data_IF_027142438751
#
_entry.id   IF_027142438751
#
_cell.length_a   1.000
_cell.length_b   1.000
_cell.length_c   1.000
_cell.angle_alpha   90.00
_cell.angle_beta   90.00
_cell.angle_gamma   90.00
#
_symmetry.space_group_name_H-M   'P 1'
#
loop_
_entity.id
_entity.type
_entity.pdbx_description
1 polymer ?
#
# COMPACT_ATOMS: atom_id res chain seq x y z
N UNK A 1 1.98 -23.78 -16.53
CA UNK A 1 2.35 -22.60 -17.29
C UNK A 1 2.43 -22.08 -16.07
N UNK A 2 3.79 -21.01 -16.01
CA UNK A 2 4.22 -19.81 -15.36
C UNK A 2 3.19 -18.67 -15.75
N UNK A 3 2.46 -18.35 -15.19
CA UNK A 3 1.93 -16.80 -16.10
C UNK A 3 2.46 -16.04 -16.03
N UNK A 4 2.76 -15.63 -16.85
CA UNK A 4 3.51 -14.29 -17.14
C UNK A 4 2.46 -13.27 -16.71
N UNK A 5 3.20 -12.83 -15.74
CA UNK A 5 2.40 -11.48 -15.58
C UNK A 5 2.82 -10.40 -16.32
N UNK A 6 1.27 -9.65 -17.14
CA UNK A 6 1.42 -8.91 -18.02
C UNK A 6 1.64 -7.50 -17.66
N UNK A 7 0.85 -7.33 -16.59
CA UNK A 7 1.12 -6.15 -15.97
C UNK A 7 2.65 -5.46 -15.29
N UNK A 8 3.13 -4.81 -16.14
CA UNK A 8 4.54 -4.29 -15.55
C UNK A 8 4.34 -2.86 -16.14
N UNK A 9 5.30 -1.80 -15.73
CA UNK A 9 5.93 -0.44 -16.17
C UNK A 9 7.13 -0.49 -16.02
N UNK A 10 8.42 -0.55 -17.02
CA UNK A 10 9.72 -0.60 -16.73
C UNK A 10 10.24 0.46 -17.76
N UNK A 11 11.21 0.64 -17.16
CA UNK A 11 12.64 1.65 -18.45
C UNK A 11 11.72 2.77 -18.67
N UNK A 12 10.64 3.25 -18.41
CA UNK A 12 9.90 4.78 -18.59
C UNK A 12 10.12 5.87 -17.95
N UNK A 13 9.93 6.69 -18.35
CA UNK A 13 10.31 8.04 -17.91
C UNK A 13 8.97 9.42 -18.05
N UNK A 14 8.18 8.96 -16.27
CA UNK A 14 7.06 9.60 -16.10
C UNK A 14 7.31 11.04 -15.40
N UNK A 15 6.70 11.84 -15.81
CA UNK A 15 7.47 13.19 -15.43
C UNK A 15 5.59 14.57 -15.48
N UNK A 16 6.09 15.36 -14.59
CA UNK A 16 4.94 16.29 -14.07
C UNK A 16 3.23 15.36 -14.42
N UNK A 17 3.23 14.10 -13.91
CA UNK A 17 2.09 13.25 -13.96
C UNK A 17 1.28 13.73 -12.64
N UNK A 18 0.08 12.71 -12.38
CA UNK A 18 -0.64 13.19 -11.29
C UNK A 18 -0.74 14.70 -11.11
N UNK A 19 -1.29 14.84 -9.80
CA UNK A 19 -1.90 15.95 -9.13
C UNK A 19 -3.13 16.37 -8.83
N UNK A 20 -3.80 17.66 -8.55
CA UNK A 20 -5.31 17.84 -8.22
C UNK A 20 -6.10 17.96 -9.47
N UNK A 21 -7.21 17.29 -9.50
CA UNK A 21 -8.55 17.29 -10.44
C UNK A 21 -9.72 17.34 -10.14
N UNK A 22 -10.13 18.02 -10.77
CA UNK A 22 -11.82 17.92 -10.14
C UNK A 22 -12.84 16.55 -10.86
N UNK A 23 -13.01 15.86 -10.11
CA UNK A 23 -13.67 14.57 -10.41
C UNK A 23 -15.11 14.99 -9.70
N UNK A 24 -16.18 14.92 -10.51
CA UNK A 24 -17.83 15.16 -9.83
C UNK A 24 -17.68 16.25 -8.96
N UNK A 25 -17.47 17.44 -9.57
CA UNK A 25 -17.20 18.27 -8.35
C UNK A 25 -16.84 18.68 -7.37
N UNK A 26 -15.95 17.17 -6.97
CA UNK A 26 -14.89 17.19 -5.99
C UNK A 26 -13.89 17.51 -6.37
N UNK A 27 -12.68 18.14 -5.43
CA UNK A 27 -11.19 18.30 -6.08
C UNK A 27 -10.35 17.14 -5.11
N UNK A 28 -9.97 16.06 -5.81
CA UNK A 28 -8.95 14.97 -5.96
C UNK A 28 -7.65 14.96 -6.79
N UNK A 29 -6.49 14.24 -5.43
CA UNK A 29 -4.92 14.19 -6.29
C UNK A 29 -4.95 13.09 -6.21
N UNK A 30 -4.20 13.00 -7.48
CA UNK A 30 -4.11 11.24 -8.17
C UNK A 30 -2.34 11.26 -8.61
N UNK A 31 -2.02 10.12 -8.38
CA UNK A 31 -0.51 9.82 -8.64
C UNK A 31 -0.69 9.28 -10.16
N UNK A 32 0.57 9.67 -10.38
CA UNK A 32 0.91 9.07 -11.95
C UNK A 32 0.79 7.82 -12.09
N UNK A 33 0.62 6.92 -11.20
CA UNK A 33 0.67 5.61 -11.26
C UNK A 33 -0.26 5.14 -10.38
N UNK A 34 -1.29 4.62 -10.12
CA UNK A 34 -2.30 4.26 -8.95
C UNK A 34 -2.54 2.91 -9.26
N UNK A 35 -2.24 2.05 -8.05
CA UNK A 35 -2.43 0.63 -8.04
C UNK A 35 -3.84 -0.25 -7.35
N UNK A 36 -4.61 -0.34 -7.96
CA UNK A 36 -6.07 -0.77 -7.58
C UNK A 36 -6.27 -2.52 -7.04
N UNK A 37 -6.05 -2.76 -6.12
CA UNK A 37 -6.15 -4.36 -5.67
C UNK A 37 -5.52 -5.33 -6.86
N UNK A 38 -4.61 -4.74 -7.42
CA UNK A 38 -3.36 -5.58 -8.45
C UNK A 38 -2.12 -5.56 -7.88
N UNK A 39 -1.11 -6.44 -8.81
CA UNK A 39 0.17 -6.80 -8.38
C UNK A 39 0.76 -6.60 -9.42
N UNK A 40 1.16 -5.18 -10.49
CA UNK A 40 1.86 -4.83 -11.09
C UNK A 40 3.80 -5.34 -10.60
N UNK A 41 4.49 -5.40 -11.62
CA UNK A 41 6.13 -4.85 -11.50
C UNK A 41 6.44 -3.23 -12.39
N UNK A 42 6.51 -2.21 -11.05
CA UNK A 42 7.11 -1.26 -11.26
C UNK A 42 8.77 -0.81 -11.10
N UNK A 43 9.36 -1.13 -12.43
CA UNK A 43 10.69 -1.50 -12.32
C UNK A 43 11.72 -0.39 -12.91
N UNK A 44 12.70 0.33 -12.72
CA UNK A 44 13.65 0.86 -12.48
C UNK A 44 13.12 2.25 -13.82
N UNK A 45 12.13 2.60 -13.70
CA UNK A 45 11.59 3.88 -13.64
C UNK A 45 12.42 5.21 -13.38
N UNK A 46 12.21 6.42 -13.88
CA UNK A 46 12.20 7.78 -13.35
C UNK A 46 10.70 7.85 -13.55
N UNK A 47 10.69 8.74 -12.49
CA UNK A 47 9.75 9.45 -11.90
C UNK A 47 9.53 10.80 -11.22
N UNK A 48 9.27 11.86 -12.29
CA UNK A 48 9.72 13.08 -11.40
C UNK A 48 8.45 13.88 -11.41
N UNK A 49 8.72 14.96 -10.65
CA UNK A 49 7.79 16.53 -10.71
C UNK A 49 6.54 16.78 -10.69
N UNK A 50 5.86 15.04 -10.50
CA UNK A 50 4.72 14.84 -9.60
C UNK A 50 4.15 15.99 -8.67
N UNK A 51 3.01 16.34 -9.06
CA UNK A 51 2.10 17.32 -7.93
C UNK A 51 1.50 16.22 -6.95
N UNK A 52 1.65 14.98 -7.17
CA UNK A 52 1.34 13.98 -6.29
C UNK A 52 2.37 12.79 -5.66
N UNK A 53 1.90 11.83 -5.22
CA UNK A 53 3.12 10.95 -4.76
C UNK A 53 3.89 10.42 -6.17
N UNK A 54 4.76 9.47 -6.24
CA UNK A 54 5.10 9.05 -7.75
C UNK A 54 4.61 8.24 -8.09
N UNK A 55 4.12 6.84 -6.80
CA UNK A 55 3.31 6.05 -7.18
C UNK A 55 2.21 5.72 -5.68
N UNK A 56 1.22 5.28 -6.33
CA UNK A 56 -0.12 5.22 -5.06
C UNK A 56 -0.42 3.34 -5.70
N UNK A 57 -0.90 3.37 -4.11
CA UNK A 57 -1.39 1.66 -4.25
C UNK A 57 -2.80 1.49 -2.70
N UNK A 58 -4.15 0.83 -3.32
CA UNK A 58 -5.02 0.69 -2.17
C UNK A 58 -4.25 -0.32 -1.43
N UNK A 59 -5.23 -0.43 -0.18
CA UNK A 59 -4.57 -1.41 0.69
C UNK A 59 -4.44 -2.94 0.51
N UNK A 60 -5.61 -3.45 -0.07
CA UNK A 60 -5.52 -4.65 -0.82
C UNK A 60 -4.88 -4.88 -1.74
N UNK A 61 -3.49 -3.77 -2.56
CA UNK A 61 -2.72 -4.37 -3.59
C UNK A 61 -1.65 -4.65 -3.22
N UNK A 62 -1.59 -4.76 -1.65
CA UNK A 62 -0.51 -5.80 -0.86
C UNK A 62 -0.59 -7.15 -0.95
N UNK A 63 -1.64 -7.72 -1.10
CA UNK A 63 -2.19 -9.31 -0.92
C UNK A 63 -0.94 -10.03 -1.40
N UNK A 64 -0.42 -10.90 -0.45
CA UNK A 64 0.20 -11.79 -0.51
C UNK A 64 -0.03 -12.84 -0.92
N UNK A 65 -1.59 -13.54 -1.16
CA UNK A 65 -2.15 -14.70 -1.75
C UNK A 65 -1.54 -15.18 -3.08
N UNK A 66 -1.50 -16.52 -3.47
CA UNK A 66 -1.31 -16.76 -4.50
C UNK A 66 0.02 -17.04 -4.96
N UNK A 67 0.76 -16.91 -3.88
CA UNK A 67 2.46 -17.15 -4.30
C UNK A 67 2.65 -15.66 -4.65
N UNK A 68 2.34 -14.36 -4.96
CA UNK A 68 3.16 -13.01 -5.31
C UNK A 68 2.76 -12.59 -4.25
N UNK A 69 3.39 -11.80 -3.96
CA UNK A 69 3.81 -10.50 -2.92
C UNK A 69 3.29 -8.89 -3.85
N UNK A 70 2.07 -8.35 -3.41
CA UNK A 70 1.75 -6.91 -3.66
C UNK A 70 2.31 -6.42 -4.53
N UNK A 71 2.13 -4.99 -5.04
CA UNK A 71 3.02 -4.44 -6.24
C UNK A 71 4.66 -4.76 -6.09
N UNK A 72 5.41 -5.25 -6.94
CA UNK A 72 6.84 -5.14 -6.84
C UNK A 72 7.49 -4.18 -7.21
N UNK A 73 8.01 -3.16 -6.63
CA UNK A 73 8.75 -1.81 -6.63
C UNK A 73 10.13 -1.90 -6.64
N UNK A 74 10.49 -1.61 -7.78
CA UNK A 74 12.25 -2.01 -7.42
C UNK A 74 13.39 -1.19 -8.38
N UNK A 75 14.61 0.08 -8.05
CA UNK A 75 15.04 0.16 -9.01
C UNK A 75 14.79 1.48 -9.38
N UNK A 76 13.58 1.82 -8.82
CA UNK A 76 13.03 3.31 -9.57
C UNK A 76 13.46 4.85 -8.65
N UNK A 77 13.76 5.26 -9.53
CA UNK A 77 14.30 6.89 -9.22
C UNK A 77 13.26 8.37 -8.98
N UNK A 78 12.93 8.58 -7.86
CA UNK A 78 11.91 9.05 -7.94
C UNK A 78 12.49 10.21 -7.23
N UNK A 79 12.30 11.61 -7.89
CA UNK A 79 12.47 12.83 -7.64
C UNK A 79 11.57 14.27 -7.27
N UNK A 80 11.65 15.29 -6.78
CA UNK A 80 10.76 15.82 -6.76
C UNK A 80 9.36 16.03 -7.02
N UNK A 81 8.66 14.97 -7.01
CA UNK A 81 7.11 14.52 -6.51
C UNK A 81 6.42 14.93 -4.74
N UNK A 82 5.89 15.64 -4.90
CA UNK A 82 4.97 16.25 -3.43
C UNK A 82 5.05 14.67 -2.11
N UNK A 83 5.10 13.29 -2.88
CA UNK A 83 5.10 12.44 -2.30
C UNK A 83 6.77 11.57 -2.69
N UNK A 84 8.19 11.28 -2.45
CA UNK A 84 8.86 10.42 -2.74
C UNK A 84 9.15 8.93 -2.64
N UNK A 85 7.84 8.41 -2.66
CA UNK A 85 7.10 7.43 -1.74
C UNK A 85 6.34 6.52 -2.39
N UNK A 86 5.89 5.07 -1.95
CA UNK A 86 4.85 4.70 -2.25
C UNK A 86 3.78 5.07 -1.50
N UNK A 87 2.51 5.72 -1.94
CA UNK A 87 1.53 6.52 -0.80
C UNK A 87 0.32 5.48 -0.55
N UNK A 88 0.39 4.85 0.32
CA UNK A 88 -0.70 3.80 0.55
C UNK A 88 -2.46 4.79 0.72
N UNK A 89 -2.98 4.67 -0.37
CA UNK A 89 -4.15 5.53 -0.47
C UNK A 89 -5.47 4.82 0.23
N UNK A 90 -5.74 5.13 1.18
CA UNK A 90 -6.81 5.46 1.72
C UNK A 90 -8.44 6.23 1.53
N UNK A 91 -9.33 5.88 1.58
CA UNK A 91 -10.53 6.81 1.66
C UNK A 91 -11.03 6.60 2.70
N UNK A 92 -11.62 8.22 3.40
CA UNK A 92 -12.26 8.47 4.81
C UNK A 92 -13.46 9.07 3.76
N UNK A 93 -14.85 8.39 4.43
CA UNK A 93 -15.95 9.28 4.13
C UNK A 93 -16.76 9.67 6.13
N UNK A 94 -16.56 10.85 5.98
CA UNK A 94 -17.57 11.31 6.81
C UNK A 94 -16.67 10.78 8.21
N UNK A 95 -15.68 10.79 8.68
CA UNK A 95 -14.86 10.61 9.19
C UNK A 95 -15.01 9.39 9.49
N UNK A 96 -15.25 8.44 8.91
CA UNK A 96 -15.06 7.07 9.10
C UNK A 96 -13.71 6.37 7.76
N UNK A 97 -12.71 5.51 8.41
CA UNK A 97 -11.81 4.44 6.72
C UNK A 97 -12.90 3.93 6.24
N UNK A 98 -13.30 4.39 4.54
CA UNK A 98 -13.94 2.85 3.99
C UNK A 98 -13.17 2.35 3.13
N UNK A 99 -12.06 2.75 3.15
CA UNK A 99 -10.79 1.22 2.44
C UNK A 99 -10.09 0.81 3.71
N UNK A 100 -10.38 -0.59 3.71
CA UNK A 100 -8.95 -1.10 4.51
C UNK A 100 -8.30 -1.96 3.90
N UNK A 101 -7.63 -2.41 4.45
CA UNK A 101 -6.73 -4.09 4.45
C UNK A 101 -7.43 -5.03 4.96
N UNK A 102 -8.06 -5.94 3.75
CA UNK A 102 -9.13 -6.83 4.40
C UNK A 102 -8.75 -8.39 3.81
N UNK A 103 -7.24 -8.16 3.09
CA UNK A 103 -6.51 -9.01 2.57
C UNK A 103 -5.14 -8.91 3.73
N UNK A 104 -4.62 -11.23 3.92
CA UNK A 104 -3.43 -11.17 4.01
C UNK A 104 -1.73 -10.46 3.72
N UNK A 105 -1.63 -8.88 3.99
CA UNK A 105 -1.39 -7.85 3.24
C UNK A 105 0.20 -8.29 3.60
N UNK A 106 1.28 -7.83 2.75
CA UNK A 106 3.11 -7.90 2.94
C UNK A 106 2.96 -6.43 2.18
N UNK A 107 4.51 -5.72 3.44
CA UNK A 107 5.27 -4.69 2.52
C UNK A 107 6.39 -5.48 2.77
N UNK A 108 7.23 -5.42 1.38
CA UNK A 108 8.49 -6.11 1.12
C UNK A 108 9.39 -5.54 0.20
N UNK A 109 8.87 -4.53 -0.53
CA UNK A 109 9.69 -3.03 -1.19
C UNK A 109 10.87 -2.38 0.02
N UNK A 110 11.61 -3.22 0.24
CA UNK A 110 12.94 -1.92 0.61
C UNK A 110 13.39 -1.12 -0.07
N UNK A 111 13.26 -0.46 -1.11
CA UNK A 111 14.08 0.47 -2.49
C UNK A 111 13.08 1.39 -1.84
N UNK A 112 11.59 1.50 -1.68
CA UNK A 112 11.02 2.64 -1.18
C UNK A 112 10.06 2.70 -0.34
N UNK A 113 10.25 4.04 0.21
CA UNK A 113 9.67 4.20 1.57
C UNK A 113 7.60 4.08 1.82
N UNK A 114 7.23 3.39 2.41
CA UNK A 114 5.48 3.46 2.39
C UNK A 114 5.16 4.68 3.30
N UNK A 115 3.89 5.63 2.61
CA UNK A 115 3.80 6.56 3.01
C UNK A 115 2.17 6.83 3.31
N UNK A 116 1.98 6.85 4.85
CA UNK A 116 0.43 6.94 5.23
C UNK A 116 -0.02 8.50 5.60
N UNK A 117 -1.02 8.95 5.43
CA UNK A 117 -1.12 10.29 5.31
C UNK A 117 -2.23 9.88 6.39
N UNK A 118 -3.51 8.94 6.37
CA UNK A 118 -4.78 8.39 7.02
C UNK A 118 -4.40 7.56 7.38
N UNK A 119 -5.50 6.80 8.62
CA UNK A 119 -5.05 5.23 9.39
C UNK A 119 -5.46 4.61 8.21
N UNK A 120 -4.47 3.54 8.39
CA UNK A 120 -4.26 2.25 8.25
C UNK A 120 -4.91 1.17 8.91
N UNK A 121 -6.07 1.25 8.42
CA UNK A 121 -7.05 -0.32 9.15
C UNK A 121 -6.73 -1.92 8.46
N UNK A 122 -6.51 -2.66 9.96
CA UNK A 122 -6.79 -3.88 9.33
C UNK A 122 -7.67 -4.50 9.53
N UNK A 123 -8.39 -4.48 8.89
CA UNK A 123 -10.22 -5.20 9.15
C UNK A 123 -9.82 -6.16 9.79
N UNK A 124 -10.89 -6.66 10.67
CA UNK A 124 -11.10 -7.73 11.83
C UNK A 124 -12.81 -7.98 11.45
N UNK A 125 -12.77 -9.61 11.45
CA UNK A 125 -14.36 -10.00 11.67
C UNK A 125 -14.32 -11.14 12.93
N UNK A 126 -15.41 -10.23 13.46
CA UNK A 126 -15.88 -10.88 14.78
C UNK A 126 -16.89 -11.91 14.61
N UNK A 127 -16.53 -12.90 14.99
CA UNK A 127 -17.37 -14.35 14.98
C UNK A 127 -16.97 -15.38 14.52
N UNK A 128 -17.12 -16.66 14.33
CA UNK A 128 -16.99 -17.65 14.37
C UNK A 128 -17.13 -18.29 12.87
N UNK A 129 -17.16 -19.10 12.30
CA UNK A 129 -17.22 -19.65 11.03
C UNK A 129 -18.80 -19.51 10.32
N UNK A 130 -19.47 -19.22 9.28
CA UNK A 130 -20.68 -19.19 8.63
C UNK A 130 -21.43 -19.69 7.82
N UNK A 131 -22.47 -19.85 7.43
CA UNK A 131 -23.00 -20.54 6.71
C UNK A 131 -22.95 -19.66 4.93
N UNK A 132 -22.19 -19.95 4.07
CA UNK A 132 -22.55 -18.96 2.98
C UNK A 132 -23.86 -19.90 2.27
N UNK A 133 -24.45 -19.27 2.02
CA UNK A 133 -26.25 -19.75 1.90
C UNK A 133 -26.05 -19.88 0.24
N UNK A 134 -24.97 -19.58 -0.54
CA UNK A 134 -24.64 -19.95 -1.75
C UNK A 134 -23.82 -21.50 -2.14
N UNK A 135 -23.39 -21.61 -1.11
CA UNK A 135 -22.43 -22.72 -1.56
C UNK A 135 -22.68 -23.29 -0.90
N UNK A 136 -23.72 -23.06 0.66
CA UNK A 136 -24.11 -24.09 1.66
C UNK A 136 -22.88 -24.78 2.65
N UNK A 137 -21.35 -24.26 2.28
CA UNK A 137 -20.42 -24.78 3.21
C UNK A 137 -20.11 -23.73 4.17
N UNK A 138 -19.55 -24.15 5.47
CA UNK A 138 -18.93 -23.66 6.38
C UNK A 138 -17.75 -23.02 6.01
N UNK A 139 -17.65 -21.63 5.95
CA UNK A 139 -16.66 -20.64 5.26
C UNK A 139 -16.14 -19.97 6.83
N UNK A 140 -14.78 -19.74 7.00
CA UNK A 140 -14.20 -19.31 7.48
C UNK A 140 -14.01 -17.25 7.55
N UNK A 141 -14.70 -16.87 8.27
CA UNK A 141 -14.56 -15.56 7.90
C UNK A 141 -12.84 -15.08 8.24
N UNK A 142 -12.82 -14.47 6.95
CA UNK A 142 -11.19 -13.51 6.64
C UNK A 142 -11.31 -12.61 7.56
N UNK A 143 -10.21 -12.23 7.91
CA UNK A 143 -9.69 -11.26 8.67
C UNK A 143 -8.17 -10.63 8.07
N UNK A 144 -7.85 -9.44 7.83
CA UNK A 144 -6.91 -8.57 7.02
C UNK A 144 -6.24 -8.81 7.82
N UNK A 145 -4.29 -9.23 7.49
CA UNK A 145 -3.23 -9.23 8.29
C UNK A 145 -2.48 -8.43 7.85
N UNK A 146 -1.60 -7.88 8.41
CA UNK A 146 -0.10 -7.03 8.01
C UNK A 146 1.03 -7.53 7.85
N UNK A 147 2.03 -8.14 7.58
CA UNK A 147 3.20 -8.87 7.63
C UNK A 147 4.14 -7.44 7.33
N UNK A 148 4.92 -6.81 7.80
CA UNK A 148 6.08 -6.01 7.71
C UNK A 148 7.80 -6.27 7.65
N UNK A 149 8.09 -6.57 6.23
CA UNK A 149 9.28 -7.56 5.97
C UNK A 149 10.25 -6.19 7.31
N UNK A 150 11.94 -6.79 7.51
CA UNK A 150 13.20 -6.49 7.72
C UNK A 150 13.40 -5.45 6.78
N UNK A 151 13.86 -4.24 7.41
CA UNK A 151 14.22 -3.26 6.60
C UNK A 151 13.58 -2.30 5.87
N UNK A 152 12.14 -2.63 6.10
CA UNK A 152 11.03 -1.29 5.51
C UNK A 152 10.37 -0.14 5.74
N UNK A 153 10.84 0.60 5.47
CA UNK A 153 10.47 1.68 5.98
C UNK A 153 9.28 2.73 5.81
N UNK A 154 8.32 2.95 7.03
CA UNK A 154 6.88 3.24 7.09
C UNK A 154 6.97 4.94 7.99
N UNK A 155 6.66 5.79 6.95
CA UNK A 155 6.27 7.53 7.20
C UNK A 155 5.07 7.64 7.20
N UNK A 156 4.87 8.41 8.08
CA UNK A 156 3.16 9.16 8.84
C UNK A 156 2.83 10.45 8.73
N UNK A 157 1.99 10.94 8.18
CA UNK A 157 1.69 12.44 8.56
C UNK A 157 0.22 12.63 9.52
N UNK A 158 0.94 12.14 10.87
CA UNK A 158 0.09 11.87 11.72
C UNK A 158 -1.12 10.70 12.10
N UNK A 159 -0.82 9.54 10.71
CA UNK A 159 -1.57 8.72 10.57
C UNK A 159 -1.29 7.49 11.64
N UNK A 160 -1.83 6.68 11.43
CA UNK A 160 -1.64 5.12 12.42
C UNK A 160 -1.77 3.83 11.59
N UNK A 161 -1.45 2.68 12.40
CA UNK A 161 -2.03 1.55 11.68
C UNK A 161 -2.97 1.03 12.60
N UNK A 162 -3.66 0.39 12.63
CA UNK A 162 -5.48 -0.06 13.18
C UNK A 162 -5.62 -1.50 13.46
N UNK A 163 -5.40 -2.20 14.18
CA UNK A 163 -5.81 -3.90 13.64
C UNK A 163 -7.54 -3.97 14.48
N UNK A 164 -8.28 -4.01 13.56
CA UNK A 164 -9.54 -4.12 14.24
C UNK A 164 -10.23 -5.75 14.84
N UNK A 165 -10.92 -6.01 16.24
CA UNK A 165 -11.32 -7.17 16.83
C UNK A 165 -11.23 -8.19 15.93
N UNK A 166 -11.22 -9.15 16.45
CA UNK A 166 -11.70 -10.45 15.84
C UNK A 166 -10.90 -11.10 14.20
N UNK A 167 -9.67 -11.12 14.93
CA UNK A 167 -8.27 -12.07 14.28
C UNK A 167 -7.69 -10.91 13.17
N UNK A 168 -7.74 -9.80 13.15
CA UNK A 168 -6.61 -9.14 12.44
C UNK A 168 -5.06 -8.97 12.89
N UNK A 169 -4.33 -9.10 12.61
CA UNK A 169 -2.98 -8.83 12.92
C UNK A 169 -2.39 -8.03 12.09
N UNK A 170 -0.91 -7.11 12.98
CA UNK A 170 -0.03 -6.76 12.53
C UNK A 170 1.33 -7.50 13.07
N UNK A 171 2.46 -7.90 12.24
CA UNK A 171 3.59 -8.94 12.44
C UNK A 171 4.86 -7.51 11.47
N UNK A 172 5.56 -6.89 12.73
CA UNK A 172 6.79 -6.40 11.92
C UNK A 172 7.91 -6.78 12.92
N UNK A 173 8.55 -7.64 12.34
CA UNK A 173 9.86 -8.41 12.53
C UNK A 173 11.25 -7.36 11.92
N UNK A 174 11.54 -6.68 12.42
CA UNK A 174 12.91 -6.39 12.13
C UNK A 174 14.02 -7.21 12.58
N UNK A 175 15.04 -7.01 11.72
CA UNK A 175 16.78 -7.94 12.35
C UNK A 175 17.53 -6.08 12.87
N UNK A 176 18.29 -6.52 13.34
CA UNK A 176 19.24 -5.63 14.02
C UNK A 176 20.13 -4.98 13.18
N UNK A 177 20.58 -5.37 11.75
CA UNK A 177 20.72 -4.55 10.77
C UNK A 177 20.14 -4.69 9.79
N UNK A 178 18.53 -4.78 9.88
CA UNK A 178 17.43 -4.16 8.81
C UNK A 178 16.42 -4.24 9.94
N UNK A 179 16.31 -3.26 11.02
CA UNK A 179 14.93 -3.06 11.54
C UNK A 179 14.07 -2.64 10.96
N UNK A 180 13.15 -2.60 11.03
CA UNK A 180 11.58 -2.01 10.37
C UNK A 180 11.66 -0.16 11.05
N UNK A 181 11.56 0.36 10.22
CA UNK A 181 11.24 1.71 10.82
C UNK A 181 9.79 2.27 10.53
N UNK A 182 9.59 2.87 11.53
CA UNK A 182 8.54 3.83 11.60
C UNK A 182 8.60 5.29 12.13
N UNK A 183 8.28 6.50 11.61
CA UNK A 183 9.17 7.42 11.27
C UNK A 183 8.54 8.77 10.71
N UNK A 184 8.16 9.70 10.78
CA UNK A 184 7.39 10.76 10.18
C UNK A 184 7.83 11.32 8.69
N UNK A 185 6.70 11.78 7.64
CA UNK A 185 6.92 12.29 6.30
C UNK A 185 7.93 12.89 6.44
N UNK A 186 8.66 13.96 7.30
CA UNK A 186 9.76 14.83 7.37
C UNK A 186 10.71 14.26 7.53
N UNK A 187 11.19 13.37 7.96
CA UNK A 187 12.41 12.80 8.42
C UNK A 187 13.27 12.02 7.09
N UNK A 188 14.11 12.82 6.62
CA UNK A 188 14.80 12.70 5.49
C UNK A 188 15.86 11.84 5.41
N UNK A 189 16.20 11.13 6.99
CA UNK A 189 17.40 10.18 7.38
C UNK A 189 16.68 9.19 6.15
N UNK A 190 15.43 9.07 6.18
CA UNK A 190 15.03 7.55 5.47
C UNK A 190 14.63 7.88 4.51
N UNK A 191 14.95 7.22 3.41
CA UNK A 191 13.95 8.04 1.60
C UNK A 191 14.24 9.16 1.70
N UNK A 192 13.69 9.99 0.69
CA UNK A 192 13.51 11.34 -0.12
C UNK A 192 12.03 11.99 0.64
N UNK A 193 11.95 12.27 1.01
CA UNK A 193 10.61 13.17 1.44
C UNK A 193 10.19 14.24 -0.35
#
# INVERSE_FOLDING_TARGET
SSGMFLNYISHTDIRHGGGKVFVDSAEDSFSPIHVIDSRPSIAFNRITDSNSAAVSASPDSFDESGGRIGPEIVGNYLANNTINGLFIRIETQDGQVVTKLTTPGRFNDTDIAHVLTENLVIAGNVGGRYLDKTTGELSGRASGRLLVDPGIVIKSAGARIEAEAGGSAIIAEGTKNRPVIFTSINDDRYGSS
#
